data_IF_995422253868
#
_entry.id   IF_995422253868
#
_cell.length_a   1.000
_cell.length_b   1.000
_cell.length_c   1.000
_cell.angle_alpha   90.00
_cell.angle_beta   90.00
_cell.angle_gamma   90.00
#
_symmetry.space_group_name_H-M   'P 1'
#
loop_
_entity.id
_entity.type
_entity.pdbx_description
1 polymer ?
#
# COMPACT_ATOMS: atom_id res chain seq x y z
N UNK A 1 4.03 60.39 -25.65
CA UNK A 1 4.29 59.95 -24.41
C UNK A 1 4.38 58.10 -23.86
N UNK A 2 5.39 57.68 -24.13
CA UNK A 2 5.63 56.20 -23.96
C UNK A 2 5.47 55.73 -22.74
N UNK A 3 4.82 55.15 -22.06
CA UNK A 3 4.15 54.39 -20.73
C UNK A 3 5.31 53.44 -20.69
N UNK A 4 6.44 53.86 -19.52
CA UNK A 4 7.61 52.91 -19.18
C UNK A 4 6.43 51.68 -18.20
N UNK A 5 7.04 50.78 -18.94
CA UNK A 5 6.31 49.32 -17.83
C UNK A 5 7.68 49.43 -17.44
N UNK A 6 7.21 49.38 -15.96
CA UNK A 6 8.49 48.96 -14.88
C UNK A 6 8.51 47.67 -15.15
N UNK A 7 9.59 46.80 -15.68
CA UNK A 7 10.38 45.28 -15.05
C UNK A 7 10.30 45.30 -13.50
N UNK A 8 8.74 44.91 -13.07
CA UNK A 8 8.95 44.35 -12.09
C UNK A 8 9.98 43.24 -12.08
N UNK A 9 11.14 43.71 -11.60
CA UNK A 9 12.36 42.02 -11.53
C UNK A 9 11.20 41.06 -10.30
N UNK A 10 11.15 40.46 -10.99
CA UNK A 10 10.91 38.98 -10.08
C UNK A 10 12.12 38.39 -9.02
N UNK A 11 11.71 39.11 -7.60
CA UNK A 11 12.58 38.87 -6.62
C UNK A 11 12.10 37.43 -6.20
N UNK A 12 11.87 36.72 -6.88
CA UNK A 12 12.18 35.38 -6.18
C UNK A 12 13.28 34.84 -5.56
N UNK A 13 13.13 34.91 -4.44
CA UNK A 13 13.76 34.54 -3.04
C UNK A 13 14.88 33.33 -4.28
N UNK A 14 15.89 33.33 -3.67
CA UNK A 14 17.20 32.10 -3.98
C UNK A 14 17.13 30.76 -3.48
N UNK A 15 16.99 29.63 -3.94
CA UNK A 15 17.25 28.31 -2.89
C UNK A 15 17.69 28.56 -1.71
N UNK A 16 19.20 29.18 -1.72
CA UNK A 16 19.90 29.59 0.11
C UNK A 16 18.81 30.32 0.70
N UNK A 17 18.06 31.25 0.73
CA UNK A 17 17.14 31.89 1.41
C UNK A 17 15.92 30.88 1.76
N UNK A 18 15.47 30.14 0.91
CA UNK A 18 14.65 29.53 1.46
C UNK A 18 14.84 28.38 2.45
N UNK A 19 16.26 28.12 2.39
CA UNK A 19 16.68 27.00 3.42
C UNK A 19 16.98 27.50 4.56
N UNK A 20 17.36 28.76 4.29
CA UNK A 20 17.68 29.45 5.83
C UNK A 20 16.54 29.71 6.17
N UNK A 21 15.42 30.39 5.62
CA UNK A 21 14.01 30.75 6.31
C UNK A 21 13.59 29.71 7.31
N UNK A 22 13.82 28.60 6.24
CA UNK A 22 13.32 27.30 7.20
C UNK A 22 14.21 26.69 8.12
N UNK A 23 15.24 26.90 8.03
CA UNK A 23 15.99 26.29 9.21
C UNK A 23 16.02 27.34 10.55
N UNK A 24 15.73 28.50 10.53
CA UNK A 24 15.18 29.61 11.33
C UNK A 24 13.90 29.51 12.16
N UNK A 25 13.26 28.78 10.66
CA UNK A 25 11.32 28.64 11.84
C UNK A 25 11.29 26.90 12.31
N UNK A 26 12.39 26.15 11.66
CA UNK A 26 12.55 24.53 12.23
C UNK A 26 13.55 25.07 13.99
N UNK A 27 14.03 25.66 13.97
CA UNK A 27 15.22 25.92 15.32
C UNK A 27 13.72 26.30 16.14
N UNK A 28 12.82 27.27 15.66
CA UNK A 28 12.04 27.97 16.82
C UNK A 28 10.99 26.74 17.43
N UNK A 29 10.68 25.76 16.19
CA UNK A 29 9.63 24.77 16.34
C UNK A 29 10.39 23.75 17.89
N UNK A 30 9.11 23.10 18.43
CA UNK A 30 9.13 21.98 19.17
C UNK A 30 9.42 21.06 18.24
N UNK A 31 10.50 20.13 18.30
CA UNK A 31 10.76 19.04 17.51
C UNK A 31 12.26 19.38 16.32
N UNK A 32 11.89 20.63 16.23
CA UNK A 32 12.77 20.98 14.78
C UNK A 32 14.50 20.81 14.90
N UNK A 33 14.59 20.65 16.09
CA UNK A 33 16.31 20.57 16.76
C UNK A 33 16.52 18.99 16.32
N UNK A 34 15.62 18.35 16.47
CA UNK A 34 15.69 16.41 15.65
C UNK A 34 15.49 16.55 14.49
N UNK A 35 14.52 17.35 13.91
CA UNK A 35 14.42 17.37 12.41
C UNK A 35 15.83 17.53 11.36
N UNK A 36 16.26 18.42 12.15
CA UNK A 36 17.65 19.29 11.59
C UNK A 36 18.91 18.43 11.90
N UNK A 37 18.76 17.62 12.93
CA UNK A 37 20.15 16.74 13.06
C UNK A 37 19.81 15.35 12.12
N UNK A 38 18.70 14.85 11.91
CA UNK A 38 18.38 13.96 11.06
C UNK A 38 18.75 14.24 9.56
N UNK A 39 18.20 15.22 9.31
CA UNK A 39 18.75 16.39 8.07
C UNK A 39 20.27 16.17 7.67
N UNK A 40 21.36 16.33 8.44
CA UNK A 40 22.42 16.56 8.69
C UNK A 40 23.27 14.99 8.99
N UNK A 41 22.28 14.14 9.00
CA UNK A 41 23.02 12.88 9.45
C UNK A 41 22.78 12.06 7.82
N UNK A 42 21.60 12.18 7.23
CA UNK A 42 21.09 11.86 6.00
C UNK A 42 22.70 12.05 4.98
N UNK A 43 22.04 11.19 4.41
CA UNK A 43 23.35 11.29 2.63
C UNK A 43 22.67 12.82 1.87
N UNK A 44 23.14 12.87 0.96
CA UNK A 44 23.36 14.22 0.59
C UNK A 44 21.99 14.06 -0.48
N UNK A 45 21.71 13.15 -1.33
CA UNK A 45 20.13 12.37 -2.27
C UNK A 45 19.65 12.67 -1.38
N UNK A 46 19.57 11.80 0.04
CA UNK A 46 18.34 12.01 0.55
C UNK A 46 17.75 13.49 1.28
N UNK A 47 18.89 14.19 2.04
CA UNK A 47 18.96 15.58 2.32
C UNK A 47 18.32 16.04 1.62
N UNK A 48 18.51 16.11 -0.11
CA UNK A 48 17.99 16.95 -1.12
C UNK A 48 16.61 16.49 -1.36
N UNK A 49 16.10 15.61 -1.31
CA UNK A 49 14.68 15.30 -1.54
C UNK A 49 13.93 15.66 -0.08
N UNK A 50 14.45 15.64 0.93
CA UNK A 50 13.75 16.47 2.41
C UNK A 50 13.59 17.86 2.17
N UNK A 51 14.85 18.50 1.29
CA UNK A 51 14.38 19.95 1.21
C UNK A 51 13.68 20.43 -0.15
N UNK A 52 13.66 19.26 -0.80
CA UNK A 52 12.87 19.50 -2.01
C UNK A 52 10.88 19.62 -1.02
N UNK A 53 11.12 18.53 -0.44
CA UNK A 53 9.66 18.51 0.32
C UNK A 53 9.36 19.68 1.24
N UNK A 54 10.35 19.88 1.69
CA UNK A 54 10.18 21.62 2.50
C UNK A 54 9.96 22.67 1.94
N UNK A 55 9.95 22.45 0.60
CA UNK A 55 9.91 23.67 -0.52
C UNK A 55 8.79 23.44 -0.64
N UNK A 56 8.01 22.02 -0.71
CA UNK A 56 6.72 22.19 -1.00
C UNK A 56 5.71 22.64 -0.21
N UNK A 57 6.05 22.20 0.93
CA UNK A 57 5.10 22.61 2.72
C UNK A 57 5.05 23.64 3.01
N UNK A 58 5.56 24.58 2.32
CA UNK A 58 5.86 26.22 2.41
C UNK A 58 5.59 27.18 1.22
N UNK A 59 5.09 26.09 0.33
CA UNK A 59 4.55 26.53 -1.27
C UNK A 59 2.77 26.98 -0.70
N UNK A 60 2.08 28.64 -0.78
CA UNK A 60 0.89 28.55 -0.35
C UNK A 60 -0.19 28.00 -1.23
N UNK A 61 0.45 28.16 -2.49
CA UNK A 61 -0.36 27.50 -3.64
C UNK A 61 -0.63 25.59 -3.43
N UNK A 62 0.10 25.07 -2.93
CA UNK A 62 0.13 23.56 -2.79
C UNK A 62 -1.15 22.98 -1.92
N UNK A 63 -2.17 21.99 -2.54
CA UNK A 63 -3.28 22.00 -1.47
C UNK A 63 -2.94 20.82 -0.28
N UNK A 64 -3.65 20.82 0.78
CA UNK A 64 -3.97 20.19 1.62
C UNK A 64 -3.11 18.52 1.83
N UNK A 65 -4.06 18.35 0.51
CA UNK A 65 -3.39 16.98 0.51
C UNK A 65 -2.18 16.23 0.30
N UNK A 66 -1.78 17.61 -0.79
CA UNK A 66 -0.89 17.21 -1.44
C UNK A 66 0.69 17.75 0.13
N UNK A 67 0.43 18.81 0.76
CA UNK A 67 1.21 18.68 2.28
C UNK A 67 1.22 17.40 3.00
N UNK A 68 0.04 17.10 3.43
CA UNK A 68 -0.07 15.84 3.86
C UNK A 68 1.05 14.46 2.80
N UNK A 69 0.60 14.69 1.86
CA UNK A 69 1.64 13.82 1.36
C UNK A 69 3.33 13.74 1.26
N UNK A 70 3.25 15.53 1.05
CA UNK A 70 4.84 15.74 1.25
C UNK A 70 4.98 15.74 2.61
N UNK A 71 4.67 15.87 3.74
CA UNK A 71 4.90 15.18 5.35
C UNK A 71 4.90 14.09 5.18
N UNK A 72 4.42 13.01 4.90
CA UNK A 72 4.65 11.39 5.21
C UNK A 72 6.05 11.68 4.55
N UNK A 73 5.87 12.02 3.04
CA UNK A 73 7.10 11.27 2.35
C UNK A 73 8.52 11.64 3.43
N UNK A 74 8.21 13.41 3.74
CA UNK A 74 9.67 13.67 4.76
C UNK A 74 9.59 12.89 5.91
N UNK A 75 8.72 12.42 6.69
CA UNK A 75 8.57 11.97 7.63
C UNK A 75 9.18 9.95 7.44
N UNK A 76 9.14 9.76 6.58
CA UNK A 76 9.49 8.21 5.95
C UNK A 76 11.08 8.75 5.65
N UNK A 77 11.04 10.14 5.39
CA UNK A 77 12.83 9.91 4.72
C UNK A 77 13.96 10.70 5.86
N UNK A 78 13.29 11.28 7.10
CA UNK A 78 13.98 11.58 7.89
C UNK A 78 13.83 11.22 9.41
N UNK A 79 13.11 10.20 9.25
CA UNK A 79 12.40 9.10 10.78
C UNK A 79 12.06 8.12 10.05
N UNK A 80 13.27 7.08 8.92
CA UNK A 80 12.74 5.60 8.67
C UNK A 80 12.96 4.74 10.16
N UNK A 81 11.30 4.25 9.97
CA UNK A 81 11.17 3.12 10.78
C UNK A 81 11.66 1.86 10.81
N UNK A 82 13.11 2.27 11.77
CA UNK A 82 13.84 1.14 12.32
C UNK A 82 13.15 0.36 13.26
N UNK A 83 13.43 -0.98 13.14
CA UNK A 83 13.28 -2.03 14.25
C UNK A 83 14.03 -1.97 15.52
N UNK A 84 13.68 -2.91 16.52
CA UNK A 84 14.38 -2.84 17.34
C UNK A 84 16.12 -3.26 17.36
N UNK A 85 16.25 -3.82 16.11
CA UNK A 85 17.26 -4.14 15.72
C UNK A 85 18.50 -3.34 15.07
N UNK A 86 17.68 -2.12 14.79
CA UNK A 86 17.92 -0.78 13.93
C UNK A 86 17.98 -1.54 12.09
N UNK A 87 17.07 -2.27 11.42
CA UNK A 87 17.24 -2.64 10.24
C UNK A 87 16.35 -1.93 9.89
N UNK A 88 16.61 -1.43 8.84
CA UNK A 88 15.24 -0.38 7.88
C UNK A 88 14.55 -1.48 7.28
N UNK A 89 13.34 -1.37 7.77
CA UNK A 89 12.10 -2.16 6.82
C UNK A 89 10.95 -1.89 7.92
N UNK A 90 9.72 -2.09 7.22
CA UNK A 90 8.34 -2.13 7.96
C UNK A 90 7.90 -3.82 8.39
N UNK A 91 8.39 -4.00 9.53
CA UNK A 91 8.12 -5.20 10.12
C UNK A 91 6.66 -5.67 9.86
N UNK A 92 6.45 -6.26 8.98
CA UNK A 92 5.05 -7.00 8.21
C UNK A 92 4.34 -7.25 9.21
N UNK A 93 4.98 -8.16 10.39
CA UNK A 93 4.05 -9.03 11.12
C UNK A 93 3.66 -7.99 12.29
N UNK A 94 4.49 -7.22 12.76
CA UNK A 94 4.25 -5.80 13.59
C UNK A 94 3.35 -5.35 13.16
N UNK A 95 3.37 -4.65 11.62
CA UNK A 95 2.36 -3.54 11.24
C UNK A 95 0.87 -4.34 11.05
N UNK A 96 1.08 -5.84 10.61
CA UNK A 96 -0.04 -6.91 10.43
C UNK A 96 -0.81 -6.84 12.04
N UNK A 97 0.05 -7.30 12.71
CA UNK A 97 -0.81 -7.33 13.99
C UNK A 97 -1.15 -5.96 14.90
N UNK A 98 -0.75 -5.12 14.24
CA UNK A 98 -0.71 -3.24 15.05
C UNK A 98 -2.34 -2.76 14.33
N UNK A 99 -2.62 -3.42 12.58
CA UNK A 99 -3.72 -3.04 12.20
C UNK A 99 -4.84 -4.20 12.52
N UNK A 100 -4.74 -5.24 12.81
CA UNK A 100 -5.53 -6.29 13.40
C UNK A 100 -6.16 -5.75 14.31
N UNK A 101 -5.92 -5.14 15.90
CA UNK A 101 -5.98 -4.75 16.59
C UNK A 101 -6.91 -3.24 16.12
N UNK A 102 -6.67 -2.64 15.45
CA UNK A 102 -7.39 -1.82 15.17
C UNK A 102 -8.60 -2.29 14.12
N UNK A 103 -8.76 -3.12 13.24
CA UNK A 103 -9.95 -4.02 12.10
C UNK A 103 -10.20 -5.42 12.67
N UNK A 104 -11.15 -5.81 13.42
CA UNK A 104 -11.30 -7.13 13.58
C UNK A 104 -11.68 -7.98 12.35
N UNK A 105 -12.33 -7.26 11.00
CA UNK A 105 -12.61 -7.85 9.80
C UNK A 105 -10.76 -8.66 9.39
N UNK A 106 -9.98 -7.78 9.50
CA UNK A 106 -8.29 -7.89 9.15
C UNK A 106 -7.34 -8.95 9.81
N UNK A 107 -8.21 -8.52 11.04
CA UNK A 107 -7.28 -9.82 12.24
C UNK A 107 -7.77 -11.01 11.78
N UNK A 108 -9.21 -11.43 11.73
CA UNK A 108 -9.96 -12.59 11.09
C UNK A 108 -9.18 -13.55 9.71
N UNK A 109 -8.95 -12.45 8.44
CA UNK A 109 -8.02 -12.83 7.58
C UNK A 109 -6.59 -12.84 7.94
N UNK A 110 -5.93 -12.08 8.85
CA UNK A 110 -4.49 -12.50 8.87
C UNK A 110 -4.75 -14.34 9.51
N UNK A 111 -5.47 -14.40 10.38
CA UNK A 111 -5.65 -15.42 11.03
C UNK A 111 -5.83 -16.92 10.52
N UNK A 112 -6.78 -16.68 9.19
CA UNK A 112 -6.94 -17.42 8.23
C UNK A 112 -5.51 -17.70 7.39
N UNK A 113 -4.96 -16.65 6.81
CA UNK A 113 -3.65 -16.48 6.11
C UNK A 113 -2.33 -17.13 6.90
N UNK A 114 -2.30 -16.90 8.29
CA UNK A 114 -1.39 -18.27 8.82
C UNK A 114 -1.52 -19.39 9.24
N UNK A 115 -2.86 -19.75 9.40
CA UNK A 115 -3.62 -21.20 9.16
C UNK A 115 -3.38 -21.37 8.25
N UNK A 116 -3.64 -20.91 6.98
CA UNK A 116 -3.04 -21.84 5.78
C UNK A 116 -1.63 -21.91 5.46
N UNK A 117 -0.88 -20.82 5.70
CA UNK A 117 0.57 -21.02 5.53
C UNK A 117 1.37 -22.51 6.48
N UNK A 118 0.96 -22.44 7.78
CA UNK A 118 0.89 -23.68 8.68
C UNK A 118 0.72 -24.78 8.07
N UNK A 119 -0.67 -24.80 7.44
CA UNK A 119 -1.38 -25.84 6.92
C UNK A 119 -0.48 -26.18 5.88
N UNK A 120 0.28 -25.31 4.84
CA UNK A 120 1.24 -25.40 3.82
C UNK A 120 2.32 -26.45 4.41
N UNK A 121 2.82 -25.68 5.37
CA UNK A 121 4.39 -25.68 5.77
C UNK A 121 4.39 -27.52 6.20
N UNK A 122 3.24 -28.22 7.20
CA UNK A 122 3.15 -29.27 7.53
C UNK A 122 3.07 -30.42 6.23
N UNK A 123 2.11 -30.03 5.38
CA UNK A 123 1.64 -30.75 4.04
C UNK A 123 3.23 -30.93 3.57
N UNK A 124 3.90 -29.97 3.12
CA UNK A 124 5.52 -29.47 2.13
C UNK A 124 6.16 -30.81 2.65
N UNK A 125 6.13 -30.67 3.93
CA UNK A 125 7.50 -31.13 5.45
C UNK A 125 6.85 -32.64 5.10
N UNK A 126 5.58 -32.93 4.92
CA UNK A 126 5.62 -34.77 5.24
C UNK A 126 5.50 -34.98 3.66
N UNK A 127 5.05 -34.54 2.73
CA UNK A 127 5.17 -35.04 1.50
C UNK A 127 6.73 -35.27 0.54
N UNK A 128 7.47 -34.29 1.61
CA UNK A 128 8.66 -34.95 1.36
C UNK A 128 9.32 -35.85 1.93
N UNK A 129 9.10 -36.02 3.36
CA UNK A 129 9.50 -37.37 4.01
C UNK A 129 8.60 -38.18 3.27
N UNK A 130 7.65 -38.72 3.13
CA UNK A 130 6.96 -39.64 2.17
C UNK A 130 7.47 -40.01 1.20
N UNK A 131 8.29 -38.76 0.16
CA UNK A 131 8.59 -39.42 -0.96
C UNK A 131 10.58 -39.55 -1.22
N UNK A 132 10.94 -39.20 0.38
CA UNK A 132 12.28 -39.32 0.27
C UNK A 132 13.27 -38.24 -0.22
N UNK A 133 12.46 -36.97 -0.32
CA UNK A 133 12.94 -35.95 -1.05
C UNK A 133 13.56 -34.86 0.18
N UNK A 134 14.83 -34.85 -0.38
CA UNK A 134 15.53 -32.91 0.97
C UNK A 134 15.14 -31.86 0.08
N UNK A 135 15.91 -30.74 0.98
CA UNK A 135 15.27 -29.45 0.56
C UNK A 135 16.11 -29.35 -0.70
N UNK A 136 17.01 -30.15 -0.71
CA UNK A 136 18.38 -29.40 -1.67
C UNK A 136 18.07 -30.07 -3.10
N UNK A 137 17.29 -30.93 -3.13
CA UNK A 137 16.93 -32.09 -4.54
C UNK A 137 15.72 -31.03 -4.56
N UNK A 138 14.29 -30.60 -3.73
CA UNK A 138 12.99 -30.10 -3.70
C UNK A 138 13.57 -28.55 -4.47
N UNK A 139 14.68 -27.91 -4.09
CA UNK A 139 14.80 -26.56 -4.51
C UNK A 139 15.57 -26.70 -6.21
N UNK A 140 16.52 -27.87 -6.17
CA UNK A 140 16.92 -28.27 -7.84
C UNK A 140 15.39 -28.61 -8.85
N UNK A 141 14.46 -29.58 -8.64
CA UNK A 141 13.19 -29.47 -9.28
C UNK A 141 12.54 -28.27 -9.64
N UNK A 142 12.14 -27.11 -9.03
CA UNK A 142 11.25 -26.50 -8.81
C UNK A 142 12.23 -25.19 -9.13
N UNK A 143 13.35 -25.04 -9.23
CA UNK A 143 13.97 -23.92 -9.29
C UNK A 143 14.15 -23.25 -8.27
N UNK A 144 13.74 -23.27 -7.47
CA UNK A 144 13.95 -22.45 -6.18
C UNK A 144 15.01 -22.39 -4.83
N UNK A 145 15.58 -21.52 -4.80
CA UNK A 145 17.11 -21.97 -3.80
C UNK A 145 16.44 -22.93 -2.90
N UNK A 146 17.26 -23.22 -2.31
CA UNK A 146 17.32 -24.42 -1.14
C UNK A 146 17.04 -22.91 0.40
N UNK A 147 17.41 -21.68 0.49
CA UNK A 147 16.75 -21.34 1.49
C UNK A 147 15.62 -21.07 1.60
N UNK A 148 15.04 -20.12 0.15
CA UNK A 148 13.56 -20.60 0.00
C UNK A 148 12.58 -21.57 0.76
N UNK A 149 13.01 -22.31 0.41
CA UNK A 149 12.42 -23.73 0.81
C UNK A 149 12.27 -24.05 2.44
N UNK A 150 13.52 -23.56 2.95
CA UNK A 150 14.06 -23.56 3.95
C UNK A 150 12.96 -22.33 5.12
N UNK A 151 13.13 -21.29 4.16
CA UNK A 151 12.29 -20.25 5.15
C UNK A 151 10.17 -20.77 4.96
N UNK A 152 10.23 -21.18 3.54
CA UNK A 152 8.70 -21.63 3.78
C UNK A 152 8.28 -22.63 4.76
N UNK A 153 9.45 -23.64 5.21
CA UNK A 153 9.08 -24.71 5.46
C UNK A 153 8.88 -24.27 7.17
N UNK A 154 9.82 -23.28 7.75
CA UNK A 154 9.52 -22.16 8.75
C UNK A 154 8.75 -21.46 9.46
N UNK A 155 8.16 -20.98 7.87
CA UNK A 155 6.44 -20.17 7.81
C UNK A 155 7.63 -18.87 8.05
N UNK A 156 8.39 -18.70 7.84
CA UNK A 156 9.27 -16.98 7.56
C UNK A 156 9.31 -16.28 6.10
N UNK A 157 8.26 -17.25 5.29
CA UNK A 157 7.48 -16.73 3.93
C UNK A 157 6.31 -17.33 3.62
N UNK A 158 5.78 -16.89 2.77
CA UNK A 158 4.35 -17.27 2.50
C UNK A 158 4.60 -17.65 0.86
N UNK A 159 4.33 -18.91 0.23
CA UNK A 159 4.89 -18.59 -0.89
C UNK A 159 3.91 -18.19 -1.54
N UNK A 160 4.19 -17.75 -3.09
CA UNK A 160 3.27 -16.99 -4.30
C UNK A 160 2.61 -17.72 -4.74
N UNK A 161 1.57 -18.41 -5.87
CA UNK A 161 0.73 -19.11 -5.99
C UNK A 161 1.84 -20.25 -7.42
N UNK A 162 2.48 -19.21 -8.36
CA UNK A 162 3.55 -19.42 -9.39
C UNK A 162 4.64 -20.42 -8.39
N UNK A 163 4.88 -20.20 -7.43
CA UNK A 163 5.96 -21.29 -6.43
C UNK A 163 5.01 -22.66 -5.99
N UNK A 164 3.95 -22.74 -5.50
CA UNK A 164 2.99 -23.51 -5.26
C UNK A 164 2.76 -24.41 -6.04
N UNK A 165 2.62 -24.18 -7.50
CA UNK A 165 2.50 -24.83 -8.86
C UNK A 165 3.55 -25.46 -9.10
N UNK A 166 5.02 -25.11 -9.10
CA UNK A 166 5.89 -25.45 -8.95
C UNK A 166 6.61 -26.60 -8.65
N UNK A 167 6.03 -26.38 -7.12
CA UNK A 167 6.37 -27.42 -6.15
C UNK A 167 5.17 -28.39 -5.84
N UNK A 168 4.14 -28.52 -6.49
CA UNK A 168 2.91 -29.39 -6.76
C UNK A 168 3.29 -30.39 -7.61
N UNK A 169 3.81 -29.54 -9.46
CA UNK A 169 4.38 -30.18 -9.93
C UNK A 169 5.79 -31.34 -10.13
N UNK A 170 6.95 -30.40 -8.85
CA UNK A 170 7.91 -30.98 -8.79
C UNK A 170 7.73 -32.30 -7.89
N UNK A 171 6.64 -32.22 -7.36
CA UNK A 171 6.30 -33.05 -6.37
C UNK A 171 5.65 -34.61 -6.63
N UNK A 172 4.84 -34.07 -8.13
CA UNK A 172 3.76 -34.97 -8.24
C UNK A 172 2.25 -34.87 -7.83
N UNK A 173 2.03 -33.85 -7.31
CA UNK A 173 0.63 -33.72 -6.50
C UNK A 173 -0.21 -32.69 -7.01
N UNK A 174 -1.43 -32.57 -6.83
CA UNK A 174 -2.11 -31.44 -7.41
C UNK A 174 -1.62 -30.08 -6.27
N UNK A 175 -2.17 -28.95 -6.87
CA UNK A 175 -1.73 -28.05 -5.93
C UNK A 175 -2.24 -27.58 -4.62
N UNK A 176 -3.87 -28.31 -5.04
CA UNK A 176 -5.04 -28.20 -4.04
C UNK A 176 -4.15 -29.54 -2.37
N UNK A 177 -3.26 -29.91 -2.92
CA UNK A 177 -3.15 -30.97 -1.46
C UNK A 177 -1.93 -30.02 -0.79
N UNK A 178 -1.35 -28.97 -1.28
CA UNK A 178 -0.19 -28.02 -0.62
C UNK A 178 -1.18 -26.92 -0.27
N UNK A 179 -2.22 -26.31 -0.97
CA UNK A 179 -2.75 -25.40 -0.38
C UNK A 179 -4.54 -25.18 -1.08
N UNK A 180 -5.46 -25.75 0.01
CA UNK A 180 -7.06 -25.99 -0.31
C UNK A 180 -7.63 -25.44 -0.79
N UNK A 181 -7.24 -23.68 -0.54
CA UNK A 181 -7.86 -23.05 -0.99
C UNK A 181 -7.57 -21.91 -2.49
N UNK A 182 -6.29 -22.39 -2.96
CA UNK A 182 -5.84 -21.83 -4.19
C UNK A 182 -6.41 -22.05 -5.76
N UNK A 183 -7.34 -22.83 -5.93
CA UNK A 183 -8.29 -22.76 -7.01
C UNK A 183 -9.51 -21.62 -6.62
N UNK A 184 -10.42 -22.09 -5.36
CA UNK A 184 -11.21 -21.23 -5.12
C UNK A 184 -10.17 -19.43 -5.47
N UNK A 185 -9.39 -18.73 -5.11
CA UNK A 185 -8.48 -17.88 -5.40
C UNK A 185 -8.87 -17.33 -6.82
N UNK A 186 -8.60 -18.74 -7.59
CA UNK A 186 -8.66 -18.67 -9.42
C UNK A 186 -9.83 -17.79 -9.18
N UNK A 187 -11.23 -18.41 -9.16
CA UNK A 187 -12.23 -18.14 -9.40
C UNK A 187 -13.10 -17.17 -8.78
N UNK A 188 -11.98 -16.43 -7.90
CA UNK A 188 -12.97 -15.48 -7.26
C UNK A 188 -11.41 -14.35 -8.06
N UNK A 189 -11.06 -14.25 -8.98
CA UNK A 189 -9.81 -13.10 -9.32
C UNK A 189 -10.27 -13.17 -10.92
N UNK A 190 -10.23 -14.22 -11.24
CA UNK A 190 -11.36 -14.20 -12.40
C UNK A 190 -12.72 -13.23 -12.76
N UNK A 191 -13.62 -13.89 -11.32
CA UNK A 191 -14.92 -12.95 -11.27
C UNK A 191 -14.66 -11.35 -10.93
N UNK A 192 -13.65 -11.28 -10.13
CA UNK A 192 -12.90 -9.77 -10.06
C UNK A 192 -12.68 -9.38 -11.52
N UNK A 193 -11.66 -9.83 -12.31
CA UNK A 193 -11.51 -9.45 -13.64
C UNK A 193 -12.23 -9.56 -14.44
N UNK A 194 -13.44 -10.08 -14.67
CA UNK A 194 -14.75 -9.84 -15.42
C UNK A 194 -15.41 -8.80 -14.75
N UNK A 195 -15.78 -8.50 -13.63
CA UNK A 195 -16.36 -7.58 -13.14
C UNK A 195 -15.65 -6.01 -13.30
N UNK A 196 -13.94 -5.98 -13.47
CA UNK A 196 -13.40 -4.86 -13.70
C UNK A 196 -13.74 -4.57 -15.15
N UNK A 197 -13.33 -5.35 -16.27
CA UNK A 197 -13.78 -5.19 -17.79
C UNK A 197 -15.31 -4.73 -17.69
N UNK A 198 -16.13 -5.22 -17.30
CA UNK A 198 -17.61 -4.71 -17.29
C UNK A 198 -18.05 -3.19 -16.75
N UNK A 199 -16.75 -2.75 -15.86
CA UNK A 199 -16.77 -1.40 -15.41
C UNK A 199 -16.98 -0.28 -16.11
N UNK A 200 -16.03 -0.45 -17.39
CA UNK A 200 -16.46 0.51 -18.59
C UNK A 200 -17.89 0.90 -18.96
N UNK A 201 -18.30 1.04 -18.49
CA UNK A 201 -19.61 1.48 -19.30
C UNK A 201 -19.43 2.75 -19.38
N UNK A 202 -18.82 2.39 -21.13
CA UNK A 202 -19.34 4.11 -21.90
C UNK A 202 -20.04 4.88 -21.90
N UNK A 203 -19.75 6.43 -21.37
CA UNK A 203 -20.40 7.60 -21.28
C UNK A 203 -21.47 7.29 -21.82
N UNK A 204 -21.44 6.70 -23.17
CA UNK A 204 -22.79 6.91 -24.29
C UNK A 204 -23.61 5.18 -23.93
N UNK A 205 -23.31 4.21 -22.81
CA UNK A 205 -24.31 3.23 -22.35
C UNK A 205 -24.88 3.74 -21.35
N UNK A 206 -24.25 4.56 -20.24
CA UNK A 206 -24.47 5.25 -18.90
C UNK A 206 -25.65 6.21 -19.29
N UNK A 207 -25.39 6.97 -20.57
CA UNK A 207 -26.45 7.61 -21.07
C UNK A 207 -27.46 7.15 -21.35
N UNK A 208 -27.65 5.98 -22.31
CA UNK A 208 -28.37 5.64 -22.47
C UNK A 208 -29.75 4.64 -22.19
N UNK A 209 -28.72 4.11 -20.97
CA UNK A 209 -29.39 3.71 -19.65
C UNK A 209 -30.27 4.77 -18.98
N UNK A 210 -29.93 6.23 -18.49
CA UNK A 210 -30.55 7.20 -18.07
C UNK A 210 -31.30 7.79 -18.92
N UNK A 211 -31.53 7.60 -20.44
CA UNK A 211 -32.58 8.03 -21.57
C UNK A 211 -33.80 6.61 -21.36
N UNK A 212 -33.52 5.29 -20.99
CA UNK A 212 -34.29 3.80 -21.08
C UNK A 212 -34.48 3.74 -19.37
N UNK A 213 -34.07 4.78 -18.35
CA UNK A 213 -34.86 4.50 -16.85
C UNK A 213 -36.05 5.01 -17.24
N UNK A 214 -37.61 3.86 -16.95
CA UNK A 214 -38.89 4.95 -16.56
C UNK A 214 -38.70 5.36 -15.42
N UNK A 215 -38.81 7.09 -15.40
CA UNK A 215 -38.71 8.16 -14.68
C UNK A 215 -39.95 7.56 -14.18
N UNK A 216 -39.31 6.97 -12.83
CA UNK A 216 -40.34 6.34 -11.52
C UNK A 216 -41.05 8.07 -10.92
N UNK A 217 -42.00 8.61 -11.86
CA UNK A 217 -43.02 9.38 -10.94
C UNK A 217 -43.68 9.06 -9.81
N UNK A 218 -43.23 9.53 -8.79
CA UNK A 218 -43.64 9.30 -7.55
C UNK A 218 -45.42 9.17 -7.33
N UNK A 219 -45.55 7.82 -8.02
CA UNK A 219 -47.42 7.56 -7.94
C UNK A 219 -48.11 8.00 -6.66
N UNK A 220 -47.25 8.52 -5.46
CA UNK A 220 -47.33 8.73 -4.07
C UNK A 220 -48.13 10.67 -4.36
N UNK A 221 -49.45 10.77 -4.61
CA UNK A 221 -49.61 11.74 -4.33
C UNK A 221 -49.83 12.13 -2.67
N UNK A 222 -48.47 12.85 -2.14
CA UNK A 222 -48.14 13.49 -1.04
C UNK A 222 -49.44 14.32 -0.48
N UNK A 223 -50.43 13.56 0.47
CA UNK A 223 -51.10 14.58 1.19
C UNK A 223 -50.80 15.40 2.03
N UNK A 224 -51.56 16.92 1.68
CA UNK A 224 -50.96 18.21 2.07
C UNK A 224 -51.23 17.74 3.42
N UNK A 225 -50.34 17.82 4.46
CA UNK A 225 -50.29 18.36 6.05
C UNK A 225 -51.09 19.48 6.28
N UNK A 226 -51.87 19.40 7.34
CA UNK A 226 -52.66 20.46 7.69
C UNK A 226 -51.82 21.44 7.87
N UNK A 227 -52.78 22.62 7.45
CA UNK A 227 -51.90 24.20 8.34
C UNK A 227 -51.90 23.99 10.05
N UNK A 228 -50.97 24.27 10.82
CA UNK A 228 -50.82 24.56 12.18
C UNK A 228 -50.96 25.97 12.20
N UNK A 229 -52.66 26.11 12.76
CA UNK A 229 -53.14 27.25 13.39
C UNK A 229 -52.18 28.09 14.72
N UNK A 230 -52.04 29.05 14.87
CA UNK A 230 -50.94 29.98 15.94
C UNK A 230 -52.38 30.09 16.96
#
# INVERSE_FOLDING_TARGET
MPASLDAAKDHSPSPADIVQVLFQQLQSSPGGKQIIRQLLECSDEVRKVALDMLCVLNDPSITSAEKERASMTLADALFPNADESGEYGMDLQLSESGAASRFPALAREIQKMDTQEATFADRLGHLMHARCISQTVLATLTGCSQPAISQMLKRKCRPQKRTILKLANALNVPASDLWPDIEINDMLDAIAAAQTDAIEISVAEAQALDEKAPRNEPTVRAKRLPKRTR
#
